data_IF_790968176233
#
_entry.id   IF_790968176233
#
_cell.length_a   1.000
_cell.length_b   1.000
_cell.length_c   1.000
_cell.angle_alpha   90.00
_cell.angle_beta   90.00
_cell.angle_gamma   90.00
#
_symmetry.space_group_name_H-M   'P 1'
#
loop_
_entity.id
_entity.type
_entity.pdbx_description
1 polymer ?
#
# COMPACT_ATOMS: atom_id res chain seq x y z
N UNK A 1 8.59 -7.09 -36.07
CA UNK A 1 8.79 -5.68 -34.77
C UNK A 1 8.18 -6.91 -33.56
N UNK A 2 9.84 -7.01 -33.03
CA UNK A 2 9.43 -7.71 -31.96
C UNK A 2 9.57 -6.84 -31.46
N UNK A 3 8.06 -7.14 -30.06
CA UNK A 3 8.21 -6.55 -28.62
C UNK A 3 8.68 -7.30 -28.00
N UNK A 4 9.74 -6.30 -27.50
CA UNK A 4 10.91 -6.95 -26.54
C UNK A 4 10.32 -7.39 -25.34
N UNK A 5 10.57 -8.69 -24.40
CA UNK A 5 10.03 -9.25 -23.40
C UNK A 5 10.21 -8.30 -22.25
N UNK A 6 10.57 -7.30 -22.43
CA UNK A 6 10.43 -6.43 -21.02
C UNK A 6 9.23 -5.46 -21.40
N UNK A 7 9.17 -5.21 -22.50
CA UNK A 7 8.02 -4.22 -22.85
C UNK A 7 6.44 -5.28 -22.92
N UNK A 8 6.52 -6.26 -23.02
CA UNK A 8 5.88 -7.54 -22.64
C UNK A 8 5.19 -7.54 -21.09
N UNK A 9 5.88 -7.58 -20.55
CA UNK A 9 6.24 -7.86 -18.93
C UNK A 9 5.38 -6.13 -18.18
N UNK A 10 6.34 -5.12 -18.70
CA UNK A 10 5.66 -3.79 -18.59
C UNK A 10 4.28 -3.89 -18.85
N UNK A 11 3.81 -4.06 -19.73
CA UNK A 11 2.63 -3.87 -20.48
C UNK A 11 1.58 -5.11 -19.28
N UNK A 12 1.89 -5.84 -18.99
CA UNK A 12 1.05 -7.30 -18.00
C UNK A 12 1.17 -6.75 -16.61
N UNK A 13 2.24 -6.26 -16.34
CA UNK A 13 2.03 -5.77 -15.24
C UNK A 13 1.05 -4.16 -14.77
N UNK A 14 1.01 -3.47 -15.84
CA UNK A 14 0.09 -2.42 -16.14
C UNK A 14 -1.34 -2.33 -16.85
N UNK A 15 -1.44 -3.90 -17.13
CA UNK A 15 -2.77 -3.94 -17.03
C UNK A 15 -3.61 -5.11 -16.01
N UNK A 16 -2.92 -5.81 -15.47
CA UNK A 16 -3.47 -6.12 -13.86
C UNK A 16 -3.73 -4.71 -12.73
N UNK A 17 -2.79 -3.88 -12.79
CA UNK A 17 -3.16 -2.82 -11.45
C UNK A 17 -4.50 -1.80 -12.25
N UNK A 18 -4.86 -1.85 -13.77
CA UNK A 18 -5.73 -1.17 -14.17
C UNK A 18 -7.10 -2.03 -13.87
N UNK A 19 -6.72 -3.24 -14.39
CA UNK A 19 -7.97 -4.58 -14.28
C UNK A 19 -8.16 -4.42 -12.67
N UNK A 20 -7.23 -4.39 -11.66
CA UNK A 20 -7.79 -4.36 -10.04
C UNK A 20 -8.37 -3.23 -10.18
N UNK A 21 -8.10 -2.07 -10.42
CA UNK A 21 -8.40 -0.15 -9.90
C UNK A 21 -9.72 -0.40 -10.57
N UNK A 22 -10.24 -1.13 -12.06
CA UNK A 22 -11.48 -0.43 -12.46
C UNK A 22 -12.38 -2.09 -11.73
N UNK A 23 -11.62 -3.15 -11.32
CA UNK A 23 -12.92 -3.87 -10.44
C UNK A 23 -13.01 -3.31 -9.32
N UNK A 24 -12.23 -3.01 -8.44
CA UNK A 24 -12.54 -2.09 -7.22
C UNK A 24 -13.65 -1.29 -7.11
N UNK A 25 -13.68 -0.30 -8.37
CA UNK A 25 -14.33 0.90 -8.56
C UNK A 25 -15.50 0.37 -9.00
N UNK A 26 -15.73 -0.73 -9.56
CA UNK A 26 -16.89 -1.23 -10.12
C UNK A 26 -17.99 -2.00 -8.62
N UNK A 27 -17.14 -2.78 -8.17
CA UNK A 27 -17.46 -3.24 -7.15
C UNK A 27 -18.07 -2.10 -5.58
N UNK A 28 -17.25 -1.20 -5.44
CA UNK A 28 -17.39 -0.15 -4.86
C UNK A 28 -18.77 0.65 -5.22
N UNK A 29 -19.01 1.11 -6.54
CA UNK A 29 -20.52 1.30 -7.32
C UNK A 29 -21.57 0.87 -6.76
N UNK A 30 -21.43 -0.36 -6.74
CA UNK A 30 -22.34 -1.20 -6.27
C UNK A 30 -22.83 -2.09 -5.22
N UNK A 31 -21.70 -1.91 -4.28
CA UNK A 31 -22.21 -2.34 -2.81
C UNK A 31 -21.45 -1.44 -2.16
N UNK A 32 -21.40 -0.25 -2.10
CA UNK A 32 -21.28 1.01 -0.70
C UNK A 32 -22.25 1.51 -0.50
N UNK A 33 -23.24 1.08 -1.11
CA UNK A 33 -24.74 2.44 -0.86
C UNK A 33 -24.92 2.59 0.86
N UNK A 34 -24.42 1.87 1.57
CA UNK A 34 -24.69 1.96 2.80
C UNK A 34 -23.66 2.96 3.60
N UNK A 35 -22.34 3.47 2.86
CA UNK A 35 -21.51 4.15 3.02
C UNK A 35 -21.69 6.15 2.83
N UNK A 36 -22.79 5.75 1.54
CA UNK A 36 -22.75 7.43 1.16
C UNK A 36 -24.18 7.72 1.88
N UNK A 37 -24.63 8.49 2.94
CA UNK A 37 -25.54 9.05 3.48
C UNK A 37 -25.69 10.13 2.94
N UNK A 38 -27.32 10.18 1.69
CA UNK A 38 -27.61 11.12 1.16
C UNK A 38 -26.64 11.99 0.27
N UNK A 39 -25.97 10.97 -0.77
CA UNK A 39 -24.94 11.46 -1.87
C UNK A 39 -23.67 12.09 -0.77
N UNK A 40 -23.84 11.64 0.30
CA UNK A 40 -22.18 12.42 1.04
C UNK A 40 -21.39 11.22 1.57
N UNK A 41 -20.27 11.09 0.95
CA UNK A 41 -19.39 9.94 1.76
C UNK A 41 -18.68 10.61 3.27
N UNK A 42 -18.90 9.30 3.76
CA UNK A 42 -17.78 9.40 4.88
C UNK A 42 -16.24 9.01 5.01
N UNK A 43 -15.60 9.38 3.66
CA UNK A 43 -14.67 9.56 3.30
C UNK A 43 -13.52 11.06 3.34
N UNK A 44 -13.45 10.88 4.65
CA UNK A 44 -13.13 12.20 5.53
C UNK A 44 -11.84 13.10 4.50
N UNK A 45 -12.36 13.30 3.47
CA UNK A 45 -11.42 13.82 2.62
C UNK A 45 -10.66 15.26 2.60
N UNK A 46 -9.71 15.54 4.05
CA UNK A 46 -9.86 17.29 4.48
C UNK A 46 -8.47 17.71 3.64
N UNK A 47 -8.53 18.21 2.22
CA UNK A 47 -7.71 18.81 1.93
C UNK A 47 -7.29 20.24 2.02
N UNK A 48 -7.95 20.83 3.13
CA UNK A 48 -7.95 22.13 3.90
C UNK A 48 -7.10 22.12 4.78
N UNK A 49 -7.23 21.04 5.87
CA UNK A 49 -6.94 20.73 6.95
C UNK A 49 -5.06 20.85 6.93
N UNK A 50 -4.59 21.29 8.22
CA UNK A 50 -2.83 21.29 8.24
C UNK A 50 -2.30 20.24 8.11
N UNK A 51 -2.27 19.16 6.99
CA UNK A 51 -2.30 18.06 7.11
C UNK A 51 -0.63 17.51 6.72
N UNK A 52 0.21 18.40 6.32
CA UNK A 52 1.28 18.37 5.99
C UNK A 52 2.30 17.87 7.10
N UNK A 53 2.42 18.54 8.39
CA UNK A 53 3.10 18.21 9.54
C UNK A 53 2.54 16.92 10.03
N UNK A 54 1.27 16.57 9.60
CA UNK A 54 1.06 14.98 10.15
C UNK A 54 1.78 13.78 9.19
N UNK A 55 1.38 14.12 8.01
CA UNK A 55 2.51 13.61 6.91
C UNK A 55 3.73 13.78 6.76
N UNK A 56 4.12 14.34 7.41
CA UNK A 56 5.57 13.84 7.54
C UNK A 56 6.13 13.20 9.02
N UNK A 57 5.08 13.77 10.44
CA UNK A 57 5.69 12.55 11.56
C UNK A 57 5.37 11.70 11.36
N UNK A 58 3.82 11.17 10.97
CA UNK A 58 3.50 9.82 10.37
C UNK A 58 4.74 9.32 9.49
N UNK A 59 5.31 9.90 8.45
CA UNK A 59 5.99 9.22 7.79
C UNK A 59 7.59 8.38 8.39
N UNK A 60 7.81 9.62 9.08
CA UNK A 60 9.32 9.27 10.05
C UNK A 60 8.71 8.30 11.11
N UNK A 61 8.10 8.71 11.68
CA UNK A 61 7.48 7.11 12.46
C UNK A 61 7.24 5.75 11.97
N UNK A 62 6.48 5.83 10.81
CA UNK A 62 6.46 4.68 10.22
C UNK A 62 7.76 3.98 9.87
N UNK A 63 8.40 4.55 9.51
CA UNK A 63 10.56 4.38 9.63
C UNK A 63 10.71 3.42 10.58
N UNK A 64 10.54 4.40 11.81
CA UNK A 64 11.26 3.95 12.65
C UNK A 64 10.07 2.82 13.51
N UNK A 65 9.03 2.83 13.13
CA UNK A 65 8.59 1.03 13.63
C UNK A 65 8.59 -0.04 12.28
N UNK A 66 9.09 0.54 11.16
CA UNK A 66 9.25 -0.53 9.80
C UNK A 66 10.43 -0.68 10.68
N UNK A 67 11.67 -0.33 10.70
CA UNK A 67 13.15 -0.76 10.91
C UNK A 67 13.17 -1.75 12.76
N UNK A 68 12.47 -1.17 13.64
CA UNK A 68 12.09 -2.11 14.88
C UNK A 68 11.53 -3.59 14.30
N UNK A 69 10.38 -3.38 13.61
CA UNK A 69 10.01 -4.57 13.39
C UNK A 69 10.85 -5.82 12.18
N UNK A 70 11.25 -5.28 10.95
CA UNK A 70 12.16 -5.86 10.27
C UNK A 70 13.01 -6.16 10.67
N UNK A 71 14.05 -5.92 12.24
CA UNK A 71 15.07 -6.27 12.45
C UNK A 71 14.29 -7.75 13.27
N UNK A 72 13.22 -8.04 14.20
CA UNK A 72 12.54 -9.22 14.60
C UNK A 72 12.07 -9.70 13.70
N UNK A 73 11.23 -9.30 12.18
CA UNK A 73 11.23 -10.23 11.18
C UNK A 73 12.83 -11.02 10.76
N UNK A 74 13.85 -10.54 10.70
CA UNK A 74 15.07 -10.74 9.84
C UNK A 74 15.12 -11.55 10.98
N UNK A 75 15.56 -11.49 12.34
CA UNK A 75 15.64 -12.42 13.58
C UNK A 75 14.81 -14.11 13.03
N UNK A 76 12.93 -13.77 12.75
CA UNK A 76 12.62 -15.23 12.83
C UNK A 76 12.90 -15.77 11.75
N UNK A 77 13.55 -15.12 10.65
CA UNK A 77 12.99 -15.73 9.10
C UNK A 77 14.57 -16.53 8.72
N UNK A 78 15.74 -15.62 9.86
CA UNK A 78 17.04 -16.60 9.88
C UNK A 78 16.78 -17.76 10.70
N UNK A 79 15.41 -17.95 11.65
CA UNK A 79 15.76 -18.99 12.55
C UNK A 79 15.21 -20.25 11.72
N UNK A 80 14.07 -19.93 10.91
CA UNK A 80 13.23 -20.77 10.00
C UNK A 80 13.54 -21.17 8.64
N UNK A 81 14.61 -20.16 7.95
CA UNK A 81 15.15 -20.07 6.47
C UNK A 81 16.74 -20.38 6.86
N UNK A 82 16.93 -21.64 6.02
CA UNK A 82 18.42 -21.65 5.39
C UNK A 82 19.33 -20.82 4.21
N UNK A 83 19.98 -19.81 4.33
CA UNK A 83 20.34 -19.02 3.57
C UNK A 83 20.23 -18.96 2.12
N UNK A 84 19.65 -20.09 1.57
CA UNK A 84 19.78 -20.09 0.10
C UNK A 84 18.45 -19.78 -0.60
N UNK A 85 17.22 -19.35 0.23
CA UNK A 85 15.70 -19.04 -0.15
C UNK A 85 15.70 -18.04 -0.23
N UNK A 86 16.81 -17.01 0.67
CA UNK A 86 16.37 -15.40 0.37
C UNK A 86 16.77 -14.53 -0.54
N UNK A 87 17.44 -15.20 -1.34
CA UNK A 87 17.25 -14.13 -2.76
C UNK A 87 16.15 -14.45 -3.48
N UNK A 88 15.33 -12.93 -3.08
CA UNK A 88 14.46 -12.50 -3.67
C UNK A 88 14.91 -11.97 -4.94
N UNK A 89 14.89 -12.88 -6.48
CA UNK A 89 14.99 -12.61 -7.11
C UNK A 89 14.14 -11.54 -8.30
N UNK A 90 13.57 -10.65 -7.87
CA UNK A 90 12.74 -9.88 -8.47
C UNK A 90 12.84 -8.58 -8.64
N UNK A 91 13.61 -7.69 -9.33
CA UNK A 91 13.39 -6.19 -10.18
C UNK A 91 14.91 -6.03 -10.31
N UNK A 92 15.72 -7.44 -11.07
CA UNK A 92 17.06 -6.86 -11.81
C UNK A 92 17.13 -7.06 -13.05
N UNK A 93 16.29 -7.52 -13.76
CA UNK A 93 15.77 -7.58 -15.20
C UNK A 93 14.57 -6.64 -15.67
N UNK A 94 14.94 -4.69 -15.52
CA UNK A 94 14.09 -4.11 -16.21
C UNK A 94 14.73 -2.74 -15.89
N UNK A 95 15.91 -2.39 -16.13
CA UNK A 95 16.60 -1.49 -16.57
C UNK A 95 17.67 -1.44 -17.58
N UNK A 96 17.01 -1.70 -18.96
CA UNK A 96 17.44 -1.10 -19.90
C UNK A 96 16.52 -1.28 -21.51
N UNK A 97 15.93 -0.31 -21.22
CA UNK A 97 15.46 0.37 -22.88
C UNK A 97 14.57 1.71 -22.22
N UNK A 98 15.19 2.61 -21.93
CA UNK A 98 14.50 4.00 -21.20
C UNK A 98 13.90 4.90 -21.96
N UNK A 99 12.32 4.05 -22.01
CA UNK A 99 11.23 5.16 -22.95
C UNK A 99 10.22 6.28 -21.87
N UNK A 100 10.77 7.43 -21.99
CA UNK A 100 10.34 8.17 -20.77
C UNK A 100 8.81 8.01 -20.52
N UNK A 101 7.77 7.38 -21.29
CA UNK A 101 6.39 7.08 -20.97
C UNK A 101 6.54 5.65 -20.00
N UNK A 102 6.96 4.75 -20.19
CA UNK A 102 7.56 3.19 -19.28
C UNK A 102 7.60 3.77 -17.97
N UNK A 103 8.91 4.59 -17.75
CA UNK A 103 9.89 5.09 -16.59
C UNK A 103 8.59 5.84 -15.96
N UNK A 104 7.86 6.54 -16.49
CA UNK A 104 6.56 7.61 -15.77
C UNK A 104 5.65 6.90 -14.93
N UNK A 105 5.20 5.47 -15.99
CA UNK A 105 4.39 4.82 -15.59
C UNK A 105 4.55 3.52 -13.99
N UNK A 106 5.69 3.30 -14.35
CA UNK A 106 6.56 2.73 -13.44
C UNK A 106 6.58 3.00 -12.09
N UNK A 107 6.57 4.54 -11.97
CA UNK A 107 6.49 5.66 -10.80
C UNK A 107 5.31 6.01 -10.55
N UNK A 108 4.28 6.02 -11.62
CA UNK A 108 2.91 6.81 -11.36
C UNK A 108 2.21 5.54 -10.14
N UNK A 109 2.57 4.29 -11.04
CA UNK A 109 1.56 3.45 -10.63
C UNK A 109 1.45 2.75 -9.54
N UNK A 110 2.56 2.28 -9.18
CA UNK A 110 2.78 2.15 -7.50
C UNK A 110 3.12 2.60 -6.67
N UNK A 111 3.86 4.42 -6.92
CA UNK A 111 3.45 5.42 -5.56
C UNK A 111 2.69 5.74 -5.67
N UNK A 112 1.59 6.23 -6.60
CA UNK A 112 0.14 6.97 -5.89
C UNK A 112 -0.83 6.51 -6.46
N UNK A 113 -0.95 5.82 -7.89
CA UNK A 113 -2.19 5.14 -7.81
C UNK A 113 -2.40 4.11 -6.66
N UNK A 114 -1.69 3.02 -6.43
CA UNK A 114 -2.12 1.74 -5.76
C UNK A 114 -1.86 2.39 -4.13
N UNK A 115 -1.29 3.38 -3.67
CA UNK A 115 -1.37 3.51 -2.21
C UNK A 115 -2.84 4.58 -2.10
N UNK A 116 -3.23 5.17 -3.07
CA UNK A 116 -4.47 5.85 -2.85
C UNK A 116 -5.84 4.93 -3.07
N UNK A 117 -5.44 3.86 -3.61
CA UNK A 117 -6.65 2.78 -4.24
C UNK A 117 -6.77 1.68 -2.93
N UNK A 118 -5.36 1.58 -2.10
CA UNK A 118 -5.21 0.71 -1.27
C UNK A 118 -5.38 1.40 0.00
N UNK A 119 -5.84 2.16 0.44
CA UNK A 119 -6.17 3.67 1.57
C UNK A 119 -7.52 3.32 1.37
N UNK A 120 -8.17 4.05 -0.02
CA UNK A 120 -9.76 3.58 0.23
C UNK A 120 -9.65 2.56 0.44
N UNK A 121 -9.69 1.11 0.08
CA UNK A 121 -10.31 -0.42 0.47
C UNK A 121 -9.86 -0.18 2.03
N UNK A 122 -8.94 -0.44 2.54
CA UNK A 122 -8.09 -0.85 4.03
C UNK A 122 -8.81 -0.08 4.84
N UNK A 123 -8.93 1.29 4.86
CA UNK A 123 -8.56 2.40 5.90
C UNK A 123 -10.21 2.91 5.89
N UNK A 124 -10.81 3.48 4.60
CA UNK A 124 -11.91 3.54 4.41
C UNK A 124 -13.03 2.02 4.44
N UNK A 125 -12.95 1.38 3.65
CA UNK A 125 -14.07 0.19 3.15
C UNK A 125 -13.88 -0.84 4.33
N UNK A 126 -12.71 -1.70 4.34
CA UNK A 126 -12.53 -2.71 5.25
C UNK A 126 -12.93 -2.60 6.61
N UNK A 127 -11.71 -1.64 7.34
CA UNK A 127 -11.83 -1.22 8.57
C UNK A 127 -13.32 -0.44 9.00
N UNK A 128 -13.86 0.54 8.52
CA UNK A 128 -15.38 1.06 8.70
C UNK A 128 -16.09 -0.26 8.63
N UNK A 129 -15.71 -1.19 7.93
CA UNK A 129 -16.73 -2.51 7.83
C UNK A 129 -17.07 -3.24 9.17
N UNK A 130 -15.49 -3.31 9.09
CA UNK A 130 -15.39 -4.63 10.16
C UNK A 130 -15.92 -3.85 12.02
N UNK A 131 -15.46 -2.15 12.17
CA UNK A 131 -15.67 -1.51 13.29
C UNK A 131 -17.70 -1.55 13.26
N UNK A 132 -18.19 -2.04 12.45
CA UNK A 132 -20.10 -1.89 12.13
C UNK A 132 -20.21 -3.17 13.06
N UNK A 133 -19.13 -4.30 13.07
CA UNK A 133 -19.41 -5.73 13.87
C UNK A 133 -18.55 -6.03 15.22
N UNK A 134 -17.55 -5.43 15.13
CA UNK A 134 -16.62 -5.76 15.95
C UNK A 134 -15.99 -4.30 16.73
N UNK A 135 -15.16 -4.31 17.72
CA UNK A 135 -14.50 -3.16 18.37
C UNK A 135 -13.40 -2.52 17.57
N UNK A 136 -13.24 -1.29 17.42
CA UNK A 136 -11.75 -0.98 16.59
C UNK A 136 -10.98 -1.80 16.76
N UNK A 137 -10.18 -2.00 18.12
CA UNK A 137 -8.72 -2.56 17.99
C UNK A 137 -8.63 -4.18 17.07
N UNK A 138 -10.01 -4.83 16.88
CA UNK A 138 -10.36 -5.94 16.34
C UNK A 138 -10.44 -5.57 14.78
N UNK A 139 -11.11 -4.32 14.60
CA UNK A 139 -11.37 -4.19 12.96
C UNK A 139 -9.88 -3.59 12.82
N UNK A 140 -9.14 -2.77 13.29
CA UNK A 140 -7.56 -2.79 13.02
C UNK A 140 -6.80 -3.92 12.10
N UNK A 141 -6.86 -4.49 13.58
CA UNK A 141 -5.65 -6.12 13.36
C UNK A 141 -6.21 -6.34 12.69
N UNK A 142 -7.91 -7.06 12.15
CA UNK A 142 -8.09 -7.76 10.73
C UNK A 142 -7.82 -7.04 9.15
N UNK A 143 -8.26 -5.99 9.68
CA UNK A 143 -7.94 -4.59 8.41
C UNK A 143 -6.68 -5.06 7.93
N UNK A 144 -5.29 -5.24 9.49
CA UNK A 144 -4.01 -4.69 8.64
C UNK A 144 -3.70 -6.00 8.63
N UNK A 145 -4.17 -6.95 8.97
CA UNK A 145 -3.84 -8.28 8.14
C UNK A 145 -4.66 -8.45 6.78
N UNK A 146 -5.48 -8.34 6.68
CA UNK A 146 -5.67 -8.17 4.50
C UNK A 146 -4.78 -7.59 3.97
N UNK A 147 -4.57 -6.29 4.28
CA UNK A 147 -3.61 -5.49 4.06
C UNK A 147 -2.26 -5.98 3.89
N UNK A 148 -1.80 -7.08 4.81
CA UNK A 148 -0.30 -7.33 4.80
C UNK A 148 -0.33 -8.60 3.73
N UNK A 149 -1.61 -9.55 4.09
CA UNK A 149 -1.42 -10.81 3.00
C UNK A 149 -2.18 -10.51 1.53
N UNK A 150 -2.60 -9.24 1.29
CA UNK A 150 -2.72 -8.77 -0.01
C UNK A 150 -1.65 -8.55 -0.64
N UNK A 151 -0.43 -8.00 -0.08
CA UNK A 151 0.86 -7.88 -0.77
C UNK A 151 1.48 -8.81 -1.23
N UNK A 152 1.06 -10.46 -0.82
CA UNK A 152 1.47 -11.81 -1.16
C UNK A 152 3.29 -11.97 -1.06
N UNK A 153 3.45 -11.14 0.00
CA UNK A 153 5.08 -11.11 0.24
C UNK A 153 5.17 -12.09 1.94
N UNK A 154 5.37 -12.88 1.38
CA UNK A 154 5.37 -13.96 3.22
C UNK A 154 6.74 -13.26 4.14
N UNK A 155 7.66 -13.10 3.27
CA UNK A 155 8.85 -12.48 4.30
C UNK A 155 8.96 -11.46 4.50
N UNK A 156 7.78 -10.52 3.97
CA UNK A 156 7.33 -9.27 4.16
C UNK A 156 6.41 -8.90 5.07
N UNK A 157 5.65 -9.96 5.79
CA UNK A 157 3.94 -10.12 6.14
C UNK A 157 4.49 -9.66 7.40
N UNK A 158 5.00 -9.61 7.98
CA UNK A 158 5.22 -9.02 9.61
C UNK A 158 5.21 -7.64 9.61
N UNK A 159 6.42 -6.86 8.47
CA UNK A 159 6.46 -5.68 8.44
C UNK A 159 5.68 -4.37 7.97
N UNK A 160 4.99 -5.53 6.82
CA UNK A 160 3.47 -4.37 6.22
C UNK A 160 2.12 -4.73 7.26
N UNK A 161 1.81 -5.91 8.21
CA UNK A 161 1.15 -6.17 9.32
C UNK A 161 1.28 -4.63 9.86
N UNK A 162 2.32 -4.45 10.49
CA UNK A 162 2.80 -3.39 11.84
C UNK A 162 2.34 -2.40 10.92
N UNK A 163 3.32 -1.96 9.67
CA UNK A 163 3.17 -0.74 9.47
C UNK A 163 1.45 -0.31 8.61
N UNK A 164 0.63 -1.27 8.63
CA UNK A 164 -0.62 -1.05 8.10
C UNK A 164 -1.63 -0.76 9.58
N UNK A 165 -0.64 -1.34 10.39
CA UNK A 165 -1.62 -1.33 11.85
C UNK A 165 -1.33 -0.08 12.40
N UNK A 166 -0.51 0.73 12.57
CA UNK A 166 -0.03 1.81 12.81
C UNK A 166 -0.18 3.13 11.69
N UNK A 167 -0.69 2.94 10.26
CA UNK A 167 -1.28 3.57 9.18
C UNK A 167 -2.78 3.51 9.92
N UNK A 168 -3.47 2.94 10.05
CA UNK A 168 -4.92 2.27 10.45
C UNK A 168 -5.55 3.61 11.82
N UNK A 169 -4.35 3.32 12.68
CA UNK A 169 -4.43 4.72 13.78
C UNK A 169 -4.26 6.09 13.59
N UNK A 170 -3.45 6.27 12.20
CA UNK A 170 -3.30 7.32 11.86
C UNK A 170 -4.34 7.75 11.56
N UNK A 171 -5.18 7.20 10.67
CA UNK A 171 -6.64 7.52 9.66
C UNK A 171 -7.26 7.55 10.98
N UNK A 172 -7.69 7.04 11.70
CA UNK A 172 -8.88 7.04 12.97
C UNK A 172 -8.26 8.65 13.70
N UNK A 173 -7.02 8.82 14.00
CA UNK A 173 -6.65 9.98 14.61
C UNK A 173 -6.90 11.24 14.20
N UNK A 174 -6.97 11.18 12.92
CA UNK A 174 -6.23 12.39 11.73
C UNK A 174 -7.75 12.58 11.66
N UNK A 175 -8.46 11.69 11.38
CA UNK A 175 -9.97 11.45 10.45
C UNK A 175 -9.55 12.22 8.96
N UNK A 176 -8.78 11.60 8.38
CA UNK A 176 -8.12 12.01 7.41
C UNK A 176 -7.49 11.28 6.21
N UNK A 177 -8.20 11.10 5.55
CA UNK A 177 -7.90 9.55 4.52
C UNK A 177 -6.25 10.24 3.83
N UNK A 178 -6.66 11.64 3.12
CA UNK A 178 -5.40 12.13 2.78
C UNK A 178 -3.80 11.96 3.17
N UNK A 179 -4.50 11.99 4.74
CA UNK A 179 -2.74 11.83 5.15
C UNK A 179 -2.38 10.42 5.00
N UNK A 180 -2.96 9.36 5.36
CA UNK A 180 -2.49 8.14 5.27
C UNK A 180 -1.95 7.81 3.56
N UNK A 181 -3.09 8.15 2.73
CA UNK A 181 -2.50 8.17 1.46
C UNK A 181 -1.36 8.49 0.96
N UNK A 182 -0.65 9.72 1.79
CA UNK A 182 0.38 10.63 1.20
C UNK A 182 1.30 9.76 2.16
N UNK A 183 1.34 9.40 3.05
CA UNK A 183 2.25 8.62 3.81
C UNK A 183 2.47 7.74 3.30
N UNK A 184 1.45 6.78 2.65
CA UNK A 184 1.62 5.48 1.74
C UNK A 184 2.18 6.12 0.70
N UNK A 185 1.99 6.64 0.15
CA UNK A 185 2.61 6.94 -1.36
C UNK A 185 4.45 7.63 -0.91
N UNK A 186 4.77 8.38 0.20
CA UNK A 186 5.99 8.53 -0.10
C UNK A 186 7.05 6.79 0.88
N UNK A 187 5.98 6.63 1.56
CA UNK A 187 6.76 4.78 1.67
C UNK A 187 6.80 3.98 0.68
N UNK A 188 6.05 4.48 -0.73
CA UNK A 188 6.39 3.73 -1.96
C UNK A 188 7.38 3.89 -2.33
N UNK A 189 7.70 5.71 -2.65
CA UNK A 189 8.38 6.33 -3.57
C UNK A 189 9.93 6.03 -2.73
N UNK A 190 9.78 5.47 -0.81
CA UNK A 190 10.74 4.88 -1.05
C UNK A 190 11.53 3.76 -1.40
N UNK A 191 10.49 3.06 -0.95
CA UNK A 191 10.94 1.78 -1.66
C UNK A 191 11.34 1.32 -2.75
N UNK A 192 10.59 1.98 -3.85
CA UNK A 192 11.36 1.80 -5.20
C UNK A 192 12.57 2.60 -5.47
N UNK A 193 12.86 3.79 -4.44
CA UNK A 193 14.41 4.50 -4.96
C UNK A 193 15.20 3.38 -4.11
N UNK A 194 14.91 2.91 -3.53
CA UNK A 194 15.54 1.69 -2.53
C UNK A 194 16.36 0.79 -3.65
N UNK A 195 15.29 -0.10 -4.27
CA UNK A 195 15.26 -0.96 -5.10
C UNK A 195 15.92 -0.95 -6.44
N UNK A 196 15.99 0.99 -6.88
CA UNK A 196 17.08 1.18 -7.89
C UNK A 196 18.30 1.21 -7.32
N UNK A 197 18.89 1.16 -6.02
CA UNK A 197 20.12 1.79 -5.79
C UNK A 197 20.85 0.54 -5.00
N UNK A 198 20.15 -0.71 -4.76
CA UNK A 198 20.89 -1.78 -3.94
C UNK A 198 20.93 -2.55 -6.02
#
# INVERSE_FOLDING_TARGET
MSISKSSFTISSILAGHFIWVFCSYLTFRNLLYPYFKNNKSNLNFRYTDRWCFKVIYGYLFSHFIFNIVDIFNNFILNYFTSDDIYSDNSIDEIVHEKEFFSTFLCIISPCFSAPFFEEFIYRFFVLKSLNLFMNINYAVTFSSLFFAIHHLNIFNLIPLFFLSFFWSYIYIYTDNILVTMLIHSFWNIYVFLTSLYN
#
